data_IF_419881144282
#
_entry.id   IF_419881144282
#
_cell.length_a   1.000
_cell.length_b   1.000
_cell.length_c   1.000
_cell.angle_alpha   90.00
_cell.angle_beta   90.00
_cell.angle_gamma   90.00
#
_symmetry.space_group_name_H-M   'P 1'
#
loop_
_entity.id
_entity.type
_entity.pdbx_description
1 polymer ?
#
# COMPACT_ATOMS: atom_id res chain seq x y z
N UNK A 1 80.67 -12.08 -9.23
CA UNK A 1 80.48 -11.94 -8.01
C UNK A 1 80.37 -10.60 -7.55
N UNK A 2 78.79 -10.68 -6.98
CA UNK A 2 78.36 -9.69 -6.13
C UNK A 2 76.72 -10.11 -6.01
N UNK A 3 76.46 -10.76 -4.49
CA UNK A 3 75.22 -11.37 -4.29
C UNK A 3 74.41 -9.87 -3.54
N UNK A 4 73.63 -9.39 -4.28
CA UNK A 4 72.19 -8.46 -3.47
C UNK A 4 71.15 -8.99 -3.07
N UNK A 5 70.84 -9.62 -1.87
CA UNK A 5 70.51 -9.76 -0.96
C UNK A 5 68.79 -8.41 -1.24
N UNK A 6 67.62 -9.22 -1.90
CA UNK A 6 66.19 -7.70 -1.75
C UNK A 6 65.41 -9.01 -0.72
N UNK A 7 65.48 -8.08 0.29
CA UNK A 7 65.03 -8.12 1.46
C UNK A 7 63.19 -8.31 1.55
N UNK A 8 62.22 -8.78 0.82
CA UNK A 8 60.82 -8.95 0.58
C UNK A 8 59.98 -8.27 2.19
N UNK A 9 59.62 -7.24 2.06
CA UNK A 9 58.77 -6.71 3.24
C UNK A 9 57.29 -6.97 2.85
N UNK A 10 56.89 -7.83 3.90
CA UNK A 10 55.25 -8.61 3.75
C UNK A 10 54.78 -7.58 4.68
N UNK A 11 54.24 -6.83 3.64
CA UNK A 11 52.71 -6.14 4.76
C UNK A 11 51.81 -6.49 4.18
N UNK A 12 51.52 -7.40 5.51
CA UNK A 12 49.82 -7.49 5.63
C UNK A 12 48.95 -6.67 5.99
N UNK A 13 47.80 -6.79 5.22
CA UNK A 13 46.81 -5.41 5.31
C UNK A 13 46.17 -6.13 5.96
N UNK A 14 45.64 -6.37 7.73
CA UNK A 14 44.13 -6.59 7.92
C UNK A 14 43.34 -5.18 8.00
N UNK A 15 42.34 -5.52 7.34
CA UNK A 15 41.17 -4.58 7.13
C UNK A 15 40.65 -4.00 5.91
N UNK A 16 39.83 -5.62 5.66
CA UNK A 16 38.88 -4.64 4.89
C UNK A 16 37.66 -5.96 5.12
N UNK A 17 37.35 -6.16 6.31
CA UNK A 17 36.17 -7.20 6.46
C UNK A 17 34.89 -6.34 7.11
N UNK A 18 34.56 -5.29 7.14
CA UNK A 18 33.51 -4.86 7.84
C UNK A 18 32.84 -3.70 7.00
N UNK A 19 32.62 -3.80 5.35
CA UNK A 19 31.96 -3.01 4.79
C UNK A 19 31.50 -3.91 4.22
N UNK A 20 31.84 -4.80 3.58
CA UNK A 20 30.58 -6.23 2.71
C UNK A 20 29.61 -6.67 3.19
N UNK A 21 29.16 -6.65 4.78
CA UNK A 21 28.37 -6.71 5.25
C UNK A 21 27.15 -6.84 5.55
N UNK A 22 26.78 -4.96 4.76
CA UNK A 22 25.66 -3.91 4.88
C UNK A 22 24.85 -3.83 3.41
N UNK A 23 25.64 -4.19 2.61
CA UNK A 23 25.39 -4.39 1.39
C UNK A 23 24.46 -5.14 0.67
N UNK A 24 24.15 -6.51 1.53
CA UNK A 24 22.76 -7.46 0.97
C UNK A 24 21.65 -7.48 1.53
N UNK A 25 21.11 -6.27 2.17
CA UNK A 25 19.72 -6.56 2.06
C UNK A 25 19.11 -5.91 1.50
N UNK A 26 19.33 -5.75 -0.04
CA UNK A 26 18.74 -5.53 -1.35
C UNK A 26 17.39 -5.87 -1.33
N UNK A 27 16.09 -5.87 -0.70
CA UNK A 27 15.13 -7.05 -1.11
C UNK A 27 15.03 -7.03 -2.74
N UNK A 28 15.40 -8.07 -3.50
CA UNK A 28 15.77 -8.15 -4.67
C UNK A 28 14.53 -8.34 -4.75
N UNK A 29 13.16 -7.89 -4.84
CA UNK A 29 11.67 -7.85 -5.63
C UNK A 29 12.26 -8.47 -6.60
N UNK A 30 12.55 -9.91 -6.91
CA UNK A 30 12.41 -10.09 -8.35
C UNK A 30 10.94 -10.19 -8.85
N UNK A 31 10.57 -9.22 -9.67
CA UNK A 31 9.72 -9.15 -10.85
C UNK A 31 9.20 -10.58 -11.38
N UNK A 32 8.49 -11.28 -10.69
CA UNK A 32 8.04 -12.66 -12.57
C UNK A 32 7.15 -12.04 -13.33
N UNK A 33 7.88 -11.15 -14.20
CA UNK A 33 7.14 -10.23 -15.89
C UNK A 33 6.44 -11.34 -16.33
N UNK A 34 6.61 -12.58 -16.37
CA UNK A 34 6.89 -13.54 -17.28
C UNK A 34 4.58 -13.93 -17.25
N UNK A 35 3.95 -13.86 -16.87
CA UNK A 35 2.67 -13.42 -16.83
C UNK A 35 2.09 -12.27 -16.81
N UNK A 36 1.80 -11.77 -17.80
CA UNK A 36 0.67 -10.69 -18.55
C UNK A 36 -0.81 -10.96 -17.83
N UNK A 37 -1.12 -10.86 -16.35
CA UNK A 37 -2.19 -11.50 -15.93
C UNK A 37 -2.85 -9.94 -15.65
N UNK A 38 -4.12 -10.36 -16.70
CA UNK A 38 -5.11 -9.16 -17.01
C UNK A 38 -5.99 -9.42 -15.54
N UNK A 39 -5.05 -8.71 -14.54
CA UNK A 39 -6.12 -8.41 -13.44
C UNK A 39 -6.95 -7.27 -14.07
N UNK A 40 -8.34 -8.16 -13.61
CA UNK A 40 -9.64 -7.60 -13.97
C UNK A 40 -10.08 -6.80 -12.29
N UNK A 41 -10.47 -5.95 -12.52
CA UNK A 41 -11.09 -5.08 -11.28
C UNK A 41 -12.47 -6.23 -10.73
N UNK A 42 -12.19 -6.63 -9.29
CA UNK A 42 -13.40 -7.10 -8.27
C UNK A 42 -14.41 -6.55 -7.66
N UNK A 43 -14.30 -4.98 -8.08
CA UNK A 43 -14.98 -4.08 -7.57
C UNK A 43 -16.44 -4.27 -7.80
N UNK A 44 -17.12 -4.31 -6.98
CA UNK A 44 -18.66 -3.45 -7.34
C UNK A 44 -18.95 -2.91 -8.16
N UNK A 45 -19.89 -3.05 -9.23
CA UNK A 45 -20.09 -1.96 -10.74
C UNK A 45 -20.38 -0.60 -9.57
N UNK A 46 -20.73 0.42 -10.34
CA UNK A 46 -20.03 1.74 -9.39
C UNK A 46 -21.60 1.97 -9.09
N UNK A 47 -22.59 1.78 -9.76
CA UNK A 47 -24.02 1.69 -9.15
C UNK A 47 -24.07 0.61 -8.02
N UNK A 48 -23.57 -0.10 -7.61
CA UNK A 48 -24.23 -1.29 -6.53
C UNK A 48 -22.91 -0.81 -5.31
N UNK A 49 -21.90 0.03 -5.49
CA UNK A 49 -21.52 0.70 -4.92
C UNK A 49 -22.03 1.44 -3.57
N UNK A 50 -22.16 1.24 -2.35
CA UNK A 50 -23.02 2.05 -1.16
C UNK A 50 -22.58 3.31 -1.08
N UNK A 51 -21.45 3.74 -1.25
CA UNK A 51 -20.58 4.98 -1.40
C UNK A 51 -19.36 4.95 -2.34
N UNK A 52 -19.62 6.41 -3.04
CA UNK A 52 -18.58 6.81 -3.74
C UNK A 52 -18.00 8.22 -3.91
N UNK A 53 -16.86 8.06 -3.25
CA UNK A 53 -15.87 9.16 -3.39
C UNK A 53 -15.40 9.52 -4.26
N UNK A 54 -15.26 10.76 -4.63
CA UNK A 54 -14.18 11.45 -5.76
C UNK A 54 -12.65 11.32 -6.02
N UNK A 55 -12.46 11.75 -4.12
CA UNK A 55 -11.58 11.87 -3.90
C UNK A 55 -10.31 10.45 -3.91
N UNK A 56 -11.34 9.53 -3.55
CA UNK A 56 -10.72 8.18 -2.88
C UNK A 56 -10.40 8.01 -4.91
N UNK A 57 -11.65 7.70 -5.55
CA UNK A 57 -11.12 6.82 -7.23
C UNK A 57 -9.94 8.21 -7.59
N UNK A 58 -9.84 9.14 -7.43
CA UNK A 58 -8.71 9.82 -7.83
C UNK A 58 -7.16 9.17 -7.20
N UNK A 59 -7.36 9.45 -5.96
CA UNK A 59 -6.04 8.53 -5.28
C UNK A 59 -6.02 6.78 -5.65
N UNK A 60 -7.06 6.56 -6.04
CA UNK A 60 -7.00 5.31 -6.84
C UNK A 60 -6.24 4.99 -7.96
N UNK A 61 -6.62 5.97 -9.07
CA UNK A 61 -5.76 6.01 -9.88
C UNK A 61 -4.29 6.47 -10.30
N UNK A 62 -4.59 7.62 -9.42
CA UNK A 62 -2.74 8.38 -8.91
C UNK A 62 -1.65 7.19 -8.29
N UNK A 63 -2.38 6.47 -7.24
CA UNK A 63 -1.26 5.22 -7.06
C UNK A 63 -0.99 4.21 -7.82
N UNK A 64 -2.16 4.11 -8.91
CA UNK A 64 -2.00 2.80 -9.89
C UNK A 64 -1.07 3.28 -11.44
N UNK A 65 -0.87 4.50 -11.07
CA UNK A 65 0.40 5.35 -12.05
C UNK A 65 1.59 5.45 -11.37
N UNK A 66 1.86 4.85 -10.52
CA UNK A 66 3.16 5.09 -9.56
C UNK A 66 3.66 3.95 -9.21
N UNK A 67 2.39 3.04 -9.52
CA UNK A 67 3.32 0.93 -9.04
C UNK A 67 3.11 0.53 -10.45
N UNK A 68 4.54 0.16 -10.37
CA UNK A 68 4.93 -0.38 -11.78
C UNK A 68 4.90 -1.81 -11.70
N UNK A 69 4.19 -2.27 -10.13
CA UNK A 69 3.61 -3.89 -10.08
C UNK A 69 2.43 -3.86 -10.27
N UNK A 70 1.72 -4.61 -11.56
CA UNK A 70 0.54 -4.83 -11.83
C UNK A 70 -0.45 -5.37 -10.81
N UNK A 71 0.00 -6.76 -10.34
CA UNK A 71 -0.63 -7.24 -9.43
C UNK A 71 -0.41 -5.97 -8.23
N UNK A 72 0.17 -5.49 -7.32
CA UNK A 72 -0.17 -4.82 -6.40
C UNK A 72 -0.56 -3.53 -6.68
N UNK A 73 -0.67 -2.82 -7.62
CA UNK A 73 -1.68 -1.24 -8.46
C UNK A 73 -3.42 -2.53 -8.16
N UNK A 74 -3.90 -3.46 -8.83
CA UNK A 74 -4.59 -4.66 -8.30
C UNK A 74 -5.35 -4.85 -7.30
N UNK A 75 -4.38 -5.25 -6.63
CA UNK A 75 -4.96 -5.18 -4.65
C UNK A 75 -5.37 -3.80 -4.28
N UNK A 76 -4.30 -2.81 -4.55
CA UNK A 76 -4.61 -1.14 -4.22
C UNK A 76 -6.35 -0.76 -4.75
N UNK A 77 -6.15 -1.33 -6.01
CA UNK A 77 -7.77 -0.84 -6.30
C UNK A 77 -8.93 -1.28 -5.75
N UNK A 78 -8.60 -3.13 -5.25
CA UNK A 78 -9.36 -3.54 -5.08
C UNK A 78 -9.82 -3.33 -3.69
N UNK A 79 -8.77 -3.04 -2.51
CA UNK A 79 -8.53 -3.25 -1.43
C UNK A 79 -9.03 -1.91 -0.61
N UNK A 80 -7.95 -1.08 -1.09
CA UNK A 80 -8.59 0.61 -0.83
C UNK A 80 -10.04 1.05 -0.57
N UNK A 81 -10.78 0.73 -1.26
CA UNK A 81 -12.29 1.63 -1.48
C UNK A 81 -12.97 0.58 -0.88
N UNK A 82 -12.63 -1.22 -0.39
CA UNK A 82 -13.24 -1.60 -0.28
C UNK A 82 -14.62 -1.45 1.36
N UNK A 83 -13.98 -0.79 2.15
CA UNK A 83 -14.94 -0.64 3.16
C UNK A 83 -16.08 0.26 2.92
N UNK A 84 -15.69 1.39 1.58
CA UNK A 84 -16.72 2.07 1.29
C UNK A 84 -17.95 1.54 0.10
N UNK A 85 -16.88 0.82 -0.59
CA UNK A 85 -17.78 0.16 -1.79
C UNK A 85 -19.21 -0.88 -1.10
N UNK A 86 -18.69 -1.41 0.14
CA UNK A 86 -19.58 -2.25 0.28
C UNK A 86 -20.22 -2.81 2.11
N UNK A 87 -19.30 -1.92 2.70
CA UNK A 87 -19.95 -2.04 4.21
C UNK A 87 -20.35 -0.36 4.31
N UNK A 88 -19.98 0.20 4.45
CA UNK A 88 -20.68 2.20 4.55
C UNK A 88 -21.75 2.34 4.15
N UNK A 89 -22.95 2.49 5.29
CA UNK A 89 -23.90 2.96 5.12
C UNK A 89 -24.36 3.80 5.83
N UNK A 90 -24.54 5.14 4.32
CA UNK A 90 -24.66 6.54 5.16
C UNK A 90 -26.24 6.72 4.62
N UNK A 91 -26.95 7.16 5.88
CA UNK A 91 -28.22 7.50 5.71
C UNK A 91 -28.70 9.51 5.03
N UNK A 92 -28.02 9.84 4.74
CA UNK A 92 -28.10 11.32 3.74
C UNK A 92 -28.03 12.32 5.18
N UNK A 93 -27.65 11.82 6.51
CA UNK A 93 -28.35 12.82 7.62
C UNK A 93 -27.16 13.14 8.24
N UNK A 94 -26.57 12.84 9.39
CA UNK A 94 -25.72 12.81 10.40
C UNK A 94 -24.81 11.19 10.64
N UNK A 95 -26.00 10.53 10.11
CA UNK A 95 -25.34 8.85 11.07
C UNK A 95 -25.08 8.01 9.68
N UNK A 96 -23.39 7.61 9.83
CA UNK A 96 -23.03 6.38 9.54
C UNK A 96 -22.73 5.18 9.96
N UNK A 97 -23.12 4.32 9.90
CA UNK A 97 -22.88 2.88 10.02
C UNK A 97 -21.99 2.12 9.20
N UNK A 98 -21.09 1.77 9.86
CA UNK A 98 -20.22 0.90 8.91
C UNK A 98 -20.15 -0.90 9.67
N UNK A 99 -20.52 -1.41 9.04
CA UNK A 99 -20.71 -3.33 9.19
C UNK A 99 -18.81 -3.58 8.68
N UNK A 100 -18.58 -4.18 10.50
CA UNK A 100 -17.41 -5.16 10.81
C UNK A 100 -17.64 -6.39 10.59
N UNK A 101 -17.09 -6.83 9.18
CA UNK A 101 -17.27 -8.45 9.09
C UNK A 101 -18.21 -8.49 8.53
N UNK A 102 -18.30 -10.18 8.91
CA UNK A 102 -19.78 -10.81 8.17
C UNK A 102 -20.81 -10.82 8.74
N UNK A 103 -21.07 -9.70 10.57
CA UNK A 103 -22.21 -9.63 11.09
C UNK A 103 -22.51 -8.14 10.81
N UNK A 104 -24.02 -8.18 10.73
CA UNK A 104 -24.80 -6.44 11.02
C UNK A 104 -24.37 -6.22 12.77
N UNK A 105 -23.25 -5.72 12.47
CA UNK A 105 -22.71 -4.86 13.90
C UNK A 105 -21.86 -3.67 13.67
N UNK A 106 -21.29 -2.61 14.45
CA UNK A 106 -20.83 -1.96 14.22
C UNK A 106 -19.65 -1.84 15.43
N UNK A 107 -18.76 -2.47 15.23
CA UNK A 107 -17.24 -1.90 16.56
C UNK A 107 -16.82 -0.60 16.52
N UNK A 108 -17.00 -0.39 17.29
CA UNK A 108 -16.57 1.61 16.92
C UNK A 108 -14.96 1.37 16.74
N UNK A 109 -14.54 0.45 17.41
CA UNK A 109 -12.66 0.39 16.94
C UNK A 109 -12.29 -0.16 15.63
N UNK A 110 -13.11 -1.22 15.35
CA UNK A 110 -12.75 -1.84 13.85
C UNK A 110 -13.47 -1.01 12.97
N UNK A 111 -14.53 -0.48 13.26
CA UNK A 111 -15.02 0.63 12.11
C UNK A 111 -14.22 1.82 12.00
N UNK A 112 -13.78 2.36 13.46
CA UNK A 112 -12.40 3.63 13.20
C UNK A 112 -11.40 3.05 12.19
N UNK A 113 -11.05 1.56 12.40
CA UNK A 113 -9.69 1.44 11.77
C UNK A 113 -10.04 1.24 9.75
N UNK A 114 -11.07 0.24 9.76
CA UNK A 114 -11.73 0.66 8.75
C UNK A 114 -11.81 2.15 7.91
N UNK A 115 -12.39 3.13 8.30
CA UNK A 115 -12.28 4.34 7.88
C UNK A 115 -11.11 5.11 7.90
N UNK A 116 -10.25 5.46 8.89
CA UNK A 116 -9.03 5.83 8.89
C UNK A 116 -8.37 5.86 7.75
N UNK A 117 -8.42 4.95 6.43
CA UNK A 117 -7.52 5.62 5.44
C UNK A 117 -7.85 6.87 4.53
N UNK A 118 -8.73 6.51 4.61
CA UNK A 118 -9.98 8.12 3.89
C UNK A 118 -9.67 9.19 4.72
N UNK A 119 -9.56 9.63 5.81
CA UNK A 119 -9.42 10.50 6.96
C UNK A 119 -8.58 11.57 6.13
N UNK A 120 -7.45 11.39 5.28
CA UNK A 120 -6.67 12.26 4.48
C UNK A 120 -7.15 13.14 3.65
N UNK A 121 -7.93 12.07 3.09
CA UNK A 121 -9.02 12.61 1.77
C UNK A 121 -10.26 13.27 2.27
N UNK A 122 -10.89 13.56 3.51
CA UNK A 122 -12.15 14.34 3.90
C UNK A 122 -11.82 15.26 3.83
N UNK A 123 -10.14 16.10 3.70
CA UNK A 123 -10.66 17.45 3.27
C UNK A 123 -10.92 18.07 2.14
N UNK A 124 -10.90 16.70 0.98
CA UNK A 124 -11.17 16.83 -0.59
C UNK A 124 -12.55 16.62 -0.53
N UNK A 125 -13.15 16.34 -0.55
CA UNK A 125 -14.36 15.33 -0.71
C UNK A 125 -15.29 16.33 0.61
N UNK A 126 -16.47 16.64 0.15
CA UNK A 126 -16.99 17.06 1.12
C UNK A 126 -18.57 16.24 1.72
N UNK A 127 -18.55 15.14 0.90
CA UNK A 127 -19.39 14.17 1.49
C UNK A 127 -18.51 13.10 2.04
N UNK A 128 -17.17 12.72 1.54
CA UNK A 128 -16.36 12.22 3.10
C UNK A 128 -16.24 13.02 3.88
N UNK A 129 -16.26 14.08 3.88
CA UNK A 129 -15.99 14.82 5.42
C UNK A 129 -17.57 14.81 6.82
N UNK A 130 -18.35 14.61 5.65
CA UNK A 130 -19.65 14.03 6.77
C UNK A 130 -19.46 12.91 7.21
N UNK A 131 -18.21 12.29 7.25
CA UNK A 131 -18.09 10.74 7.95
C UNK A 131 -18.14 10.67 9.24
N UNK A 132 -19.00 11.50 9.97
CA UNK A 132 -18.96 11.56 11.49
C UNK A 132 -19.08 10.15 11.86
N UNK A 133 -17.99 10.00 12.63
CA UNK A 133 -18.16 8.22 13.17
C UNK A 133 -18.79 8.74 14.66
N UNK A 134 -19.94 8.22 15.22
CA UNK A 134 -20.84 8.38 15.92
C UNK A 134 -19.74 7.96 17.72
#
# INVERSE_FOLDING_TARGET
MNITKAIGLSIVLFGATSAQAMANSEIVIQQDNTKINNYRSNRPEAAKRLFVSQAVEEQIAHIKQLLTNAKLAWMFENCFPNTLDTTVHFDGKDDTFVYTGDIHAMWLRDSGAQVWPYVQLANKDTELSCFKIG
#
